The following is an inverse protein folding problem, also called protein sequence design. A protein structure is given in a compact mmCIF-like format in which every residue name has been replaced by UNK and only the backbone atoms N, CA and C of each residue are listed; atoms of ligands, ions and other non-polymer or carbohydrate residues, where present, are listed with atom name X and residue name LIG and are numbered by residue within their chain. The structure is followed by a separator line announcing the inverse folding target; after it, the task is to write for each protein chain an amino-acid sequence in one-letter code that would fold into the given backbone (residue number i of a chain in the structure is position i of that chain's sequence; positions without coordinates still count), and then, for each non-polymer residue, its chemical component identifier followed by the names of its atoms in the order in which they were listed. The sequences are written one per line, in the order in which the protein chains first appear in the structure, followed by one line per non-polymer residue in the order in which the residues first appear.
data_IF_053710602671
#
_entry.id   IF_053710602671
#
_cell.length_a   1.000
_cell.length_b   1.000
_cell.length_c   1.000
_cell.angle_alpha   90.00
_cell.angle_beta   90.00
_cell.angle_gamma   90.00
#
_symmetry.space_group_name_H-M   'P 1'
#
loop_
_entity.id
_entity.type
_entity.pdbx_description
1 polymer ?
#
# COMPACT_ATOMS: atom_id res chain seq x y z
N UNK A 1 -23.30 -29.42 32.91
CA UNK A 1 -22.77 -29.66 31.26
C UNK A 1 -21.91 -29.02 30.81
N UNK A 2 -20.71 -29.01 30.77
CA UNK A 2 -19.59 -28.01 30.51
C UNK A 2 -19.06 -28.58 29.39
N UNK A 3 -18.96 -27.16 28.08
CA UNK A 3 -18.57 -27.44 26.60
C UNK A 3 -17.47 -26.90 26.81
N UNK A 4 -16.15 -27.80 26.65
CA UNK A 4 -15.24 -26.75 26.79
C UNK A 4 -14.51 -26.77 24.51
N UNK A 5 -14.31 -25.41 24.14
CA UNK A 5 -14.25 -25.15 22.97
C UNK A 5 -12.72 -25.57 22.56
N UNK A 6 -12.51 -26.47 22.55
CA UNK A 6 -11.32 -26.43 21.81
C UNK A 6 -10.67 -25.69 20.61
N UNK A 7 -9.45 -24.95 20.59
CA UNK A 7 -9.37 -24.55 19.19
C UNK A 7 -8.61 -25.69 18.22
N UNK A 8 -8.30 -25.60 16.83
CA UNK A 8 -7.54 -26.16 15.77
C UNK A 8 -6.19 -26.80 16.33
N UNK A 9 -5.68 -25.57 17.08
CA UNK A 9 -3.99 -25.79 17.10
C UNK A 9 -4.18 -26.82 18.58
N UNK A 10 -5.03 -26.56 19.40
CA UNK A 10 -4.95 -27.64 21.02
C UNK A 10 -5.03 -29.09 20.43
N UNK A 11 -6.16 -28.86 19.10
CA UNK A 11 -6.47 -30.33 18.95
C UNK A 11 -5.52 -30.38 18.19
N UNK A 12 -4.49 -30.29 17.18
CA UNK A 12 -2.97 -31.00 16.42
C UNK A 12 -2.14 -31.48 17.88
N UNK A 13 -1.79 -30.74 18.63
CA UNK A 13 -1.01 -30.66 19.56
C UNK A 13 -1.33 -32.04 20.76
N UNK A 14 -2.72 -32.04 21.24
CA UNK A 14 -3.01 -33.26 21.44
C UNK A 14 -3.23 -34.70 20.58
N UNK A 15 -3.51 -34.70 19.42
CA UNK A 15 -3.14 -35.73 18.23
C UNK A 15 -1.82 -35.94 18.16
N UNK A 16 -0.32 -35.19 18.25
CA UNK A 16 0.80 -35.06 18.29
C UNK A 16 1.30 -35.97 19.60
N UNK A 17 1.06 -36.07 20.92
CA UNK A 17 1.16 -35.99 22.41
C UNK A 17 0.41 -37.59 22.22
N UNK A 18 -0.24 -37.92 21.94
CA UNK A 18 -1.20 -38.91 21.78
C UNK A 18 -0.36 -40.08 20.83
N UNK A 19 0.35 -39.59 19.63
CA UNK A 19 1.37 -40.56 18.88
C UNK A 19 2.78 -40.78 19.59
N UNK A 20 3.41 -39.50 20.06
CA UNK A 20 3.99 -40.07 20.83
C UNK A 20 4.26 -40.89 22.19
N UNK A 21 3.26 -40.89 23.00
CA UNK A 21 2.97 -41.59 24.08
C UNK A 21 2.88 -43.74 23.46
N UNK A 22 2.39 -43.71 22.24
CA UNK A 22 1.98 -44.49 21.20
C UNK A 22 3.37 -45.41 20.81
N UNK A 23 4.04 -44.71 21.26
CA UNK A 23 5.60 -45.06 20.13
C UNK A 23 6.68 -44.93 21.28
N UNK A 24 6.39 -44.41 22.59
CA UNK A 24 7.30 -44.94 23.25
C UNK A 24 7.40 -46.26 23.94
N UNK A 25 6.38 -47.13 23.85
CA UNK A 25 6.05 -47.79 24.45
C UNK A 25 6.52 -49.43 23.58
N UNK A 26 7.19 -49.03 22.15
CA UNK A 26 8.02 -49.91 21.46
C UNK A 26 9.37 -50.11 21.77
N UNK A 27 10.14 -49.03 22.64
CA UNK A 27 11.46 -48.75 22.94
C UNK A 27 12.23 -48.37 21.85
N UNK A 28 11.47 -47.48 20.76
CA UNK A 28 12.53 -46.63 19.66
C UNK A 28 13.08 -45.30 20.29
N UNK A 29 14.21 -44.92 20.51
CA UNK A 29 14.79 -43.69 20.85
C UNK A 29 14.60 -43.16 19.67
N UNK A 30 13.70 -42.49 18.54
CA UNK A 30 13.89 -41.34 17.60
C UNK A 30 14.07 -39.91 18.50
N UNK A 31 15.05 -39.10 17.95
CA UNK A 31 15.26 -37.93 18.45
C UNK A 31 14.36 -37.09 17.09
N UNK A 32 14.10 -36.34 18.09
CA UNK A 32 12.63 -35.62 17.40
C UNK A 32 13.33 -34.48 17.04
N UNK A 33 13.73 -33.79 15.87
CA UNK A 33 14.23 -32.72 15.84
C UNK A 33 13.11 -31.29 15.24
N UNK A 34 12.33 -30.97 16.17
CA UNK A 34 11.53 -29.73 16.16
C UNK A 34 12.22 -28.81 15.09
N UNK A 35 11.20 -28.91 13.90
CA UNK A 35 12.10 -27.65 12.70
C UNK A 35 10.54 -26.63 13.05
N UNK A 36 10.98 -25.43 13.74
CA UNK A 36 10.16 -24.59 13.74
C UNK A 36 9.90 -24.01 12.42
N UNK A 37 8.95 -24.50 11.80
CA UNK A 37 8.40 -23.89 10.23
C UNK A 37 7.51 -22.57 11.38
N UNK A 38 8.22 -21.47 10.46
CA UNK A 38 7.90 -19.69 11.30
C UNK A 38 6.93 -19.79 9.97
N UNK A 39 5.60 -19.91 9.28
CA UNK A 39 4.67 -19.54 8.17
C UNK A 39 4.81 -17.82 8.87
N UNK A 40 5.34 -17.40 8.29
CA UNK A 40 4.92 -16.04 7.99
C UNK A 40 3.46 -15.51 6.94
N UNK A 41 2.57 -15.13 7.86
CA UNK A 41 1.31 -14.87 7.01
C UNK A 41 1.35 -13.36 6.79
N UNK A 42 2.19 -13.13 5.02
CA UNK A 42 1.90 -11.90 4.98
C UNK A 42 0.49 -11.95 4.47
N UNK A 43 0.08 -11.45 5.71
CA UNK A 43 -1.36 -10.59 5.46
C UNK A 43 -0.73 -9.53 4.41
N UNK A 44 -1.16 -9.54 2.82
CA UNK A 44 -1.11 -8.60 1.88
C UNK A 44 -1.94 -7.33 2.28
N UNK A 45 -1.67 -6.40 3.35
CA UNK A 45 -2.26 -5.31 3.44
C UNK A 45 -1.07 -4.48 2.09
N UNK A 46 -1.78 -4.50 1.32
CA UNK A 46 -0.98 -3.23 -0.14
C UNK A 46 -0.81 -2.16 0.81
N UNK A 47 0.62 -1.94 1.43
CA UNK A 47 0.59 -0.62 1.93
C UNK A 47 1.76 0.20 0.93
N UNK A 48 1.34 1.07 0.13
CA UNK A 48 1.92 1.54 -1.06
C UNK A 48 2.42 2.88 0.73
N UNK A 49 1.31 3.48 1.71
CA UNK A 49 1.82 3.69 2.60
C UNK A 49 3.33 3.04 3.28
N UNK A 50 3.77 4.56 3.57
CA UNK A 50 4.79 4.52 4.63
C UNK A 50 4.31 4.48 6.07
N UNK A 51 4.83 3.84 6.75
CA UNK A 51 4.24 3.78 8.65
C UNK A 51 3.19 5.24 9.19
N UNK A 52 2.40 5.11 9.76
CA UNK A 52 1.92 5.91 9.95
C UNK A 52 0.45 5.65 11.22
N UNK A 53 0.24 6.55 11.97
CA UNK A 53 -1.13 6.11 13.08
C UNK A 53 0.13 6.71 14.43
N UNK A 54 0.62 4.98 15.30
CA UNK A 54 1.13 5.15 16.76
C UNK A 54 1.80 6.12 16.73
N UNK A 55 2.57 7.56 17.30
CA UNK A 55 3.13 8.49 17.72
C UNK A 55 3.20 9.63 16.55
N UNK A 56 2.28 9.71 15.71
CA UNK A 56 2.05 11.05 14.98
C UNK A 56 1.36 11.60 15.45
N UNK A 57 1.62 12.96 15.15
CA UNK A 57 0.55 14.42 15.21
C UNK A 57 -0.54 14.03 14.71
N UNK A 58 -1.71 14.77 15.32
CA UNK A 58 -2.59 14.54 14.31
C UNK A 58 -3.33 16.25 14.49
N UNK A 59 -3.81 16.38 13.50
CA UNK A 59 -4.91 17.75 13.40
C UNK A 59 -5.66 17.43 13.82
N UNK A 60 -6.28 18.51 14.18
CA UNK A 60 -7.83 18.73 14.99
C UNK A 60 -8.90 18.11 13.98
N UNK A 61 -9.95 17.49 14.84
CA UNK A 61 -11.03 17.26 14.19
C UNK A 61 -11.77 18.83 13.31
N UNK A 62 -11.63 18.76 12.13
CA UNK A 62 -12.52 19.77 12.05
C UNK A 62 -12.07 19.81 10.20
N UNK A 63 -13.74 20.72 9.79
CA UNK A 63 -14.23 21.00 8.31
C UNK A 63 -12.68 21.55 7.36
N UNK A 64 -12.58 22.48 7.89
CA UNK A 64 -11.68 23.45 7.07
C UNK A 64 -10.10 24.16 8.02
N UNK A 65 -9.97 22.71 8.67
CA UNK A 65 -8.65 22.84 9.97
C UNK A 65 -7.56 22.53 9.20
N UNK A 66 -6.19 23.10 9.67
CA UNK A 66 -5.04 22.98 9.25
C UNK A 66 -4.22 22.22 10.63
N UNK A 67 -2.91 21.84 10.49
CA UNK A 67 -2.27 21.56 11.36
C UNK A 67 -1.65 23.32 11.76
N UNK A 68 -0.84 23.30 13.24
CA UNK A 68 -0.30 24.79 13.56
C UNK A 68 1.36 24.76 12.31
N UNK A 69 2.04 25.99 12.62
CA UNK A 69 3.45 25.51 11.94
C UNK A 69 4.26 24.47 12.54
N UNK A 70 4.67 23.55 11.66
CA UNK A 70 5.31 22.38 11.61
C UNK A 70 7.02 22.57 10.71
N UNK A 71 7.63 22.81 11.89
CA UNK A 71 8.67 23.09 11.91
C UNK A 71 10.06 22.13 11.32
N UNK A 72 10.64 21.92 10.01
CA UNK A 72 11.24 20.81 9.53
C UNK A 72 12.33 20.55 10.18
N UNK A 73 13.06 19.60 10.69
CA UNK A 73 13.88 18.94 11.40
C UNK A 73 15.40 19.30 10.09
N UNK A 74 15.14 18.69 8.51
CA UNK A 74 15.93 19.10 7.87
C UNK A 74 15.01 20.16 6.52
N UNK A 75 15.61 21.04 6.21
CA UNK A 75 14.95 21.77 4.90
C UNK A 75 14.90 21.32 3.72
N UNK A 76 13.61 21.60 3.24
CA UNK A 76 13.30 20.70 1.91
C UNK A 76 13.17 21.78 0.74
N UNK A 77 14.11 21.48 -0.23
CA UNK A 77 14.11 22.29 -1.14
C UNK A 77 12.89 21.98 -2.04
N UNK A 78 11.70 22.61 -2.46
CA UNK A 78 10.88 23.17 -4.00
C UNK A 78 10.97 23.86 -4.80
N UNK A 79 11.47 23.27 -5.93
CA UNK A 79 11.44 24.11 -7.20
C UNK A 79 12.78 25.30 -6.77
N UNK A 80 13.72 25.10 -6.64
CA UNK A 80 14.84 25.68 -6.10
C UNK A 80 14.45 26.84 -4.93
N UNK A 81 13.45 26.87 -4.35
CA UNK A 81 13.07 27.44 -2.91
C UNK A 81 13.28 26.75 -2.04
N UNK A 82 13.64 27.01 -0.76
CA UNK A 82 14.22 26.57 0.23
C UNK A 82 13.35 26.64 1.09
N UNK A 83 12.27 25.50 1.81
CA UNK A 83 11.64 25.73 3.47
C UNK A 83 12.12 25.17 4.39
N UNK A 84 11.67 25.81 5.40
CA UNK A 84 12.03 25.16 6.99
C UNK A 84 10.87 24.87 7.52
N UNK A 85 9.49 25.22 7.15
CA UNK A 85 8.42 25.16 7.88
C UNK A 85 7.18 24.69 7.02
N UNK A 86 6.50 24.02 7.24
CA UNK A 86 5.24 23.57 6.49
C UNK A 86 4.06 23.39 7.11
N UNK A 87 2.88 22.94 6.50
CA UNK A 87 1.52 23.39 6.96
C UNK A 87 0.87 22.11 6.45
N UNK A 88 -0.01 21.40 7.07
CA UNK A 88 -0.98 20.28 7.02
C UNK A 88 -2.52 20.20 6.77
N UNK A 89 -2.68 20.51 5.68
CA UNK A 89 -4.01 20.92 5.60
C UNK A 89 -5.29 19.75 5.74
N UNK A 90 -6.46 19.84 6.69
CA UNK A 90 -7.23 18.95 6.38
C UNK A 90 -8.19 18.74 4.96
N UNK A 91 -7.97 19.51 4.07
CA UNK A 91 -8.41 19.55 2.73
C UNK A 91 -7.61 18.50 1.38
N UNK A 92 -6.40 17.88 2.48
CA UNK A 92 -5.69 16.90 1.54
C UNK A 92 -4.86 18.35 0.45
N UNK A 93 -3.86 19.40 1.36
CA UNK A 93 -2.79 19.98 0.90
C UNK A 93 -2.05 20.79 1.87
N UNK A 94 -0.67 20.93 1.25
CA UNK A 94 0.48 21.13 1.97
C UNK A 94 0.42 22.95 1.43
N UNK A 95 1.26 23.94 2.39
CA UNK A 95 1.75 24.77 2.04
C UNK A 95 2.80 24.89 2.58
N UNK A 96 3.62 26.20 2.38
CA UNK A 96 4.91 26.64 3.18
C UNK A 96 4.94 27.66 4.26
N UNK A 97 4.14 28.62 3.51
CA UNK A 97 4.14 29.98 4.24
C UNK A 97 3.39 30.34 4.87
N UNK A 98 2.26 29.72 5.09
CA UNK A 98 0.59 29.68 5.79
C UNK A 98 0.18 28.61 5.74
N UNK A 99 -1.07 28.44 6.66
CA UNK A 99 -2.24 27.95 6.21
C UNK A 99 -2.96 28.38 4.84
N UNK A 100 -3.66 27.68 4.17
CA UNK A 100 -4.43 28.04 3.36
C UNK A 100 -5.83 27.76 3.56
N UNK A 101 -6.75 28.41 3.27
CA UNK A 101 -8.26 28.63 3.87
C UNK A 101 -8.44 28.21 2.61
N UNK A 102 -8.68 27.45 1.90
CA UNK A 102 -9.59 26.52 0.82
C UNK A 102 -9.65 25.61 0.84
N UNK A 103 -11.16 25.29 0.53
CA UNK A 103 -11.68 23.85 0.54
C UNK A 103 -11.88 23.56 -0.97
N UNK A 104 -12.32 24.54 -1.87
CA UNK A 104 -12.45 24.16 -3.48
C UNK A 104 -11.02 24.10 -4.17
N UNK A 105 -10.88 23.06 -4.86
CA UNK A 105 -9.66 22.97 -5.60
C UNK A 105 -9.80 23.68 -6.94
N UNK A 106 -8.66 24.15 -7.41
CA UNK A 106 -8.30 24.80 -8.98
C UNK A 106 -7.83 23.94 -9.84
N UNK A 107 -7.69 23.72 -11.37
CA UNK A 107 -6.94 23.31 -11.65
C UNK A 107 -5.33 23.75 -12.34
N UNK A 108 -4.66 22.81 -12.33
CA UNK A 108 -3.11 22.68 -12.24
C UNK A 108 -2.77 23.04 -13.75
N UNK A 109 -2.41 24.34 -14.16
CA UNK A 109 -1.41 25.12 -13.37
C UNK A 109 -2.77 26.54 -13.04
N UNK A 110 -2.52 26.66 -11.71
CA UNK A 110 -3.34 27.87 -11.37
C UNK A 110 -2.72 29.26 -11.62
N UNK A 111 -2.01 29.16 -11.34
CA UNK A 111 -1.37 30.62 -11.46
C UNK A 111 -1.27 31.83 -10.31
N UNK A 112 -1.45 30.73 -9.17
CA UNK A 112 -1.24 31.19 -7.90
C UNK A 112 -0.06 32.14 -7.62
N UNK A 113 -0.28 32.50 -6.39
CA UNK A 113 0.57 33.45 -5.24
C UNK A 113 1.55 32.56 -4.27
N UNK A 114 1.37 31.08 -4.55
CA UNK A 114 1.68 30.09 -3.30
C UNK A 114 2.31 28.78 -3.63
N UNK A 115 2.95 28.62 -2.99
CA UNK A 115 3.81 26.89 -3.56
C UNK A 115 2.70 25.96 -2.66
N UNK A 116 2.63 24.64 -3.19
CA UNK A 116 1.45 24.19 -3.00
C UNK A 116 1.84 22.73 -3.28
N UNK A 117 1.36 21.73 -2.44
CA UNK A 117 1.35 20.11 -2.67
C UNK A 117 0.03 19.98 -2.55
N UNK A 118 -0.47 19.48 -3.35
CA UNK A 118 -2.01 18.55 -3.41
C UNK A 118 -1.90 17.27 -3.69
N UNK A 119 -1.88 16.10 -2.49
CA UNK A 119 -1.42 15.18 -3.22
C UNK A 119 -3.08 14.75 -3.27
N UNK A 120 -4.11 15.25 -2.50
CA UNK A 120 -5.70 15.20 -3.38
C UNK A 120 -6.71 16.11 -2.45
N UNK A 121 -6.89 17.54 -3.04
CA UNK A 121 -6.89 18.45 -2.82
C UNK A 121 -8.75 19.08 -2.88
N UNK A 122 -9.33 18.32 -2.07
CA UNK A 122 -10.80 18.51 -2.38
C UNK A 122 -11.19 18.92 -0.62
N UNK A 123 -12.54 19.46 -0.70
CA UNK A 123 -13.86 19.35 0.36
C UNK A 123 -13.55 18.47 1.03
N UNK A 124 -12.90 18.35 2.93
CA UNK A 124 -12.72 17.21 3.27
C UNK A 124 -13.03 17.34 5.41
N UNK A 125 -13.90 16.50 5.18
CA UNK A 125 -14.75 16.84 6.61
C UNK A 125 -14.08 15.13 7.73
N UNK A 126 -13.54 15.51 8.50
CA UNK A 126 -12.81 14.67 9.12
C UNK A 126 -13.18 14.53 11.06
N UNK A 127 -14.58 15.79 10.68
CA UNK A 127 -15.06 15.70 12.60
C UNK A 127 -16.03 14.16 13.22
N UNK A 128 -16.27 13.77 11.18
CA UNK A 128 -16.98 12.52 11.94
C UNK A 128 -16.06 11.63 11.93
N UNK A 129 -15.16 11.20 10.45
CA UNK A 129 -14.43 9.79 10.41
C UNK A 129 -13.30 10.47 9.94
N UNK A 130 -12.24 9.06 9.96
CA UNK A 130 -10.72 9.59 9.74
C UNK A 130 -10.15 10.25 10.60
N UNK A 131 -8.72 10.16 10.11
CA UNK A 131 -7.68 11.02 11.05
C UNK A 131 -6.41 11.25 9.51
N UNK A 132 -6.65 12.74 10.33
CA UNK A 132 -5.44 13.03 9.56
C UNK A 132 -3.92 13.51 10.53
N UNK A 133 -2.91 12.99 10.00
CA UNK A 133 -1.37 12.95 10.81
C UNK A 133 0.04 12.92 10.14
N UNK A 134 0.72 13.44 11.09
CA UNK A 134 1.83 13.69 10.08
C UNK A 134 3.37 13.25 10.97
N UNK A 135 4.45 12.92 10.47
CA UNK A 135 5.13 12.37 11.55
C UNK A 135 6.78 12.78 10.49
N UNK A 136 7.61 13.18 11.18
CA UNK A 136 9.05 13.10 10.93
C UNK A 136 10.32 12.37 11.36
N UNK A 137 10.98 11.39 10.65
CA UNK A 137 11.75 10.99 10.97
C UNK A 137 13.44 11.28 10.20
N UNK A 138 14.32 11.00 11.08
CA UNK A 138 15.82 11.04 10.56
C UNK A 138 16.29 10.06 11.15
N UNK A 139 15.72 8.49 11.40
CA UNK A 139 16.63 7.68 11.73
C UNK A 139 15.28 6.17 11.60
N UNK A 140 16.21 4.82 11.65
CA UNK A 140 15.05 3.63 11.84
C UNK A 140 15.11 3.29 10.50
N UNK A 141 13.71 2.68 9.73
CA UNK A 141 13.96 1.64 8.36
C UNK A 141 12.80 2.65 7.81
N UNK A 142 12.09 3.69 7.92
CA UNK A 142 11.76 4.97 7.11
C UNK A 142 12.91 5.25 5.97
N UNK A 143 14.07 5.61 6.77
CA UNK A 143 14.89 6.18 5.73
C UNK A 143 15.73 5.61 4.65
N UNK A 144 15.36 4.04 5.33
CA UNK A 144 15.98 2.72 4.37
C UNK A 144 15.28 2.79 3.27
N UNK A 145 13.82 2.24 3.47
CA UNK A 145 12.49 2.07 2.56
C UNK A 145 13.03 3.53 1.52
N UNK A 146 12.79 4.72 2.14
CA UNK A 146 12.74 5.60 1.31
C UNK A 146 14.19 6.15 0.45
N UNK A 147 15.11 5.36 0.81
CA UNK A 147 16.60 5.45 -0.40
C UNK A 147 15.90 4.38 -1.12
N UNK A 148 15.89 2.69 -0.71
CA UNK A 148 15.35 2.13 -1.77
C UNK A 148 14.32 2.42 -2.98
N UNK A 149 13.66 3.18 -2.12
CA UNK A 149 12.00 3.30 -2.97
C UNK A 149 13.13 4.86 -4.47
N UNK A 150 13.52 5.82 -3.40
CA UNK A 150 14.59 7.05 -4.62
C UNK A 150 15.13 6.00 -5.63
N UNK A 151 15.67 5.09 -5.03
CA UNK A 151 17.27 4.64 -5.77
C UNK A 151 16.63 3.44 -6.89
N UNK A 152 15.38 3.07 -6.62
CA UNK A 152 14.64 2.55 -7.72
C UNK A 152 13.98 3.42 -8.77
N UNK A 153 13.31 4.40 -8.45
CA UNK A 153 12.91 5.13 -9.63
C UNK A 153 13.66 6.22 -9.90
N UNK A 154 14.86 6.09 -9.97
CA UNK A 154 15.37 7.46 -10.42
C UNK A 154 17.41 7.13 -9.66
N UNK A 155 17.51 5.48 -10.49
CA UNK A 155 18.86 5.03 -10.53
C UNK A 155 20.14 5.53 -10.28
N UNK A 156 20.03 6.55 -11.54
CA UNK A 156 21.64 7.50 -11.87
C UNK A 156 21.98 8.93 -10.70
N UNK A 157 21.37 9.13 -9.68
CA UNK A 157 21.51 10.02 -8.44
C UNK A 157 22.47 9.59 -7.24
N UNK A 158 22.68 8.50 -6.75
CA UNK A 158 23.12 7.91 -5.60
C UNK A 158 22.46 8.42 -4.44
N UNK A 159 21.34 7.90 -3.90
CA UNK A 159 20.48 8.95 -3.44
C UNK A 159 20.42 8.29 -1.88
N UNK A 160 20.82 8.70 -0.90
CA UNK A 160 20.44 7.93 0.69
C UNK A 160 19.87 9.18 1.53
N UNK A 161 18.81 8.78 1.81
CA UNK A 161 17.42 9.73 2.54
C UNK A 161 18.50 9.68 4.23
N UNK A 162 18.23 10.81 4.45
CA UNK A 162 18.39 11.39 6.00
C UNK A 162 17.20 12.04 6.61
N UNK A 163 16.01 12.86 5.38
CA UNK A 163 14.99 13.16 6.62
C UNK A 163 13.91 12.80 5.22
N UNK A 164 12.91 11.98 5.82
CA UNK A 164 11.55 11.52 5.63
C UNK A 164 10.26 12.67 6.22
N UNK A 165 9.71 13.39 5.88
CA UNK A 165 8.13 13.61 6.51
C UNK A 165 7.18 12.82 5.67
N UNK A 166 5.74 12.16 6.54
CA UNK A 166 5.57 11.57 6.22
C UNK A 166 3.53 12.19 6.46
N UNK A 167 2.75 12.80 5.58
CA UNK A 167 1.33 12.81 6.25
C UNK A 167 0.21 11.84 5.26
N UNK A 168 -0.15 11.84 6.18
CA UNK A 168 -1.47 10.60 6.16
C UNK A 168 -3.15 11.48 6.36
N UNK A 169 -4.04 11.20 5.24
CA UNK A 169 -5.03 11.88 5.81
C UNK A 169 -5.78 9.82 5.64
N UNK A 170 -5.96 9.35 6.82
CA UNK A 170 -6.67 8.03 6.64
C UNK A 170 -7.72 8.10 6.84
N UNK A 171 -8.72 7.73 5.86
CA UNK A 171 -10.26 7.31 6.08
C UNK A 171 -10.89 8.45 6.12
N UNK A 172 -10.67 9.50 5.96
CA UNK A 172 -11.77 10.86 5.76
C UNK A 172 -12.52 11.07 4.74
N UNK A 173 -13.60 11.66 5.12
CA UNK A 173 -14.79 11.51 4.91
C UNK A 173 -14.91 12.86 4.26
N UNK A 174 -15.34 13.12 2.85
CA UNK A 174 -15.97 14.52 2.31
C UNK A 174 -16.93 15.09 2.81
N UNK A 175 -16.90 16.80 3.07
CA UNK A 175 -18.01 17.44 3.44
C UNK A 175 -19.28 17.08 2.41
N UNK A 176 -20.42 17.18 2.97
CA UNK A 176 -20.56 17.07 4.97
C UNK A 176 -20.74 15.65 5.22
N UNK A 177 -19.56 15.53 6.12
CA UNK A 177 -19.45 14.26 7.11
C UNK A 177 -20.47 13.14 6.52
N UNK A 178 -20.00 12.89 5.05
CA UNK A 178 -20.14 11.66 4.14
C UNK A 178 -20.60 9.97 4.65
N UNK A 179 -19.47 10.03 5.30
CA UNK A 179 -19.10 8.77 6.22
C UNK A 179 -18.25 8.29 5.11
N UNK A 180 -17.71 8.48 3.71
CA UNK A 180 -16.54 7.90 3.11
C UNK A 180 -15.42 7.49 3.34
N UNK A 181 -14.80 6.56 2.91
CA UNK A 181 -13.24 6.41 3.09
C UNK A 181 -12.23 6.94 2.09
N UNK A 182 -11.39 7.66 1.99
CA UNK A 182 -10.77 8.15 1.47
C UNK A 182 -9.22 8.19 2.19
N UNK A 183 -8.57 7.21 1.47
CA UNK A 183 -6.97 7.34 2.37
C UNK A 183 -5.74 7.48 1.08
N UNK A 184 -4.92 8.30 1.37
CA UNK A 184 -4.02 9.09 0.99
C UNK A 184 -2.73 9.56 1.89
N UNK A 185 -1.37 9.54 1.01
CA UNK A 185 -0.32 10.20 1.88
C UNK A 185 0.44 10.53 0.83
N UNK A 186 1.11 11.73 1.76
CA UNK A 186 2.49 12.71 0.89
C UNK A 186 3.60 12.59 1.71
N UNK A 187 4.67 12.06 1.01
CA UNK A 187 5.61 11.47 1.93
C UNK A 187 7.08 12.64 0.70
N UNK A 188 7.23 13.43 1.59
CA UNK A 188 8.50 13.94 1.78
C UNK A 188 9.82 13.46 1.62
N UNK A 189 11.07 13.27 1.09
CA UNK A 189 12.44 13.03 1.21
C UNK A 189 12.93 13.89 0.83
N UNK A 190 14.33 13.74 1.76
CA UNK A 190 15.35 14.47 1.62
C UNK A 190 16.71 13.67 1.87
N UNK A 191 18.04 14.02 1.50
CA UNK A 191 19.47 13.86 2.00
C UNK A 191 19.97 15.02 2.18
N UNK A 192 19.57 16.31 1.99
CA UNK A 192 19.91 17.68 2.11
C UNK A 192 20.25 18.49 0.56
N UNK A 193 20.36 17.53 -0.37
CA UNK A 193 20.95 18.22 -1.92
C UNK A 193 19.85 17.79 -2.39
N UNK A 194 19.28 16.45 -2.77
CA UNK A 194 17.98 15.71 -3.68
C UNK A 194 16.52 16.04 -2.83
N UNK A 195 15.65 16.31 -3.17
CA UNK A 195 14.22 15.83 -2.65
C UNK A 195 13.59 15.82 -3.99
N UNK A 196 12.92 14.82 -3.03
CA UNK A 196 11.86 14.12 -3.64
C UNK A 196 10.05 14.00 -2.90
N UNK A 197 8.74 13.94 -3.67
CA UNK A 197 7.92 14.05 -3.05
C UNK A 197 7.63 11.93 -3.96
N UNK A 198 6.81 11.50 -2.72
CA UNK A 198 5.94 10.67 -3.53
C UNK A 198 4.39 10.71 -2.61
N UNK A 199 3.41 10.76 -3.60
CA UNK A 199 2.29 10.52 -3.15
C UNK A 199 1.69 9.12 -3.48
N UNK A 200 0.61 8.88 -2.57
CA UNK A 200 0.28 7.04 -2.20
C UNK A 200 -1.06 7.63 -1.63
N UNK A 201 -1.82 6.10 -2.71
CA UNK A 201 -3.17 6.40 -2.77
C UNK A 201 -3.55 4.61 -1.88
N UNK A 202 -4.62 5.09 -1.33
CA UNK A 202 -5.17 3.34 -0.98
C UNK A 202 -6.78 3.51 -1.11
N UNK A 203 -7.68 3.25 -0.90
CA UNK A 203 -8.58 3.38 -0.77
C UNK A 203 -9.29 5.17 -1.16
N UNK A 204 -9.93 4.99 -2.36
CA UNK A 204 -10.42 6.41 -2.57
C UNK A 204 -11.99 6.22 -3.23
N UNK A 205 -12.86 6.93 -2.63
CA UNK A 205 -13.74 7.32 -2.40
C UNK A 205 -14.23 7.74 -4.15
N UNK A 206 -15.39 7.49 -4.63
CA UNK A 206 -16.04 8.28 -5.49
C UNK A 206 -16.14 10.15 -5.29
N UNK A 207 -15.46 10.61 -5.86
CA UNK A 207 -15.69 12.83 -5.71
C UNK A 207 -15.13 13.27 -7.05
N UNK A 208 -15.86 14.11 -7.41
CA UNK A 208 -15.89 14.81 -8.21
C UNK A 208 -15.22 16.43 -7.23
N UNK A 209 -14.27 17.51 -8.84
CA UNK A 209 -13.76 18.59 -8.15
C UNK A 209 -12.78 18.00 -6.97
N UNK A 210 -11.33 17.08 -7.42
CA UNK A 210 -10.40 16.97 -7.21
C UNK A 210 -9.33 17.45 -7.47
N UNK A 211 -8.32 18.14 -7.06
CA UNK A 211 -6.92 18.33 -7.73
C UNK A 211 -5.81 17.66 -7.13
N UNK A 212 -5.08 16.62 -7.74
CA UNK A 212 -3.84 15.58 -7.66
C UNK A 212 -2.90 15.94 -7.83
N UNK A 213 -1.86 16.15 -7.42
CA UNK A 213 -0.42 17.03 -8.06
C UNK A 213 0.20 18.39 -6.97
N UNK A 214 0.99 19.55 -7.54
CA UNK A 214 1.56 20.17 -7.33
C UNK A 214 1.52 21.12 -8.42
N UNK A 215 1.48 22.67 -7.98
CA UNK A 215 1.45 23.95 -8.40
C UNK A 215 2.99 24.64 -7.52
N UNK A 216 3.50 25.84 -8.27
CA UNK A 216 4.29 26.65 -7.56
C UNK A 216 4.30 28.44 -7.59
N UNK A 217 4.66 29.07 -7.60
CA UNK A 217 4.14 30.75 -7.28
C UNK A 217 3.96 30.47 -8.81
N UNK A 218 3.38 31.58 -10.08
CA UNK A 218 2.66 32.08 -11.01
C UNK A 218 2.83 30.52 -11.57
N UNK A 219 2.99 29.07 -11.12
CA UNK A 219 2.91 28.17 -11.90
C UNK A 219 4.02 27.53 -12.74
N UNK A 220 5.05 28.43 -12.32
CA UNK A 220 6.48 28.27 -13.05
C UNK A 220 6.92 26.46 -13.27
N UNK A 221 6.69 25.98 -12.19
CA UNK A 221 6.82 24.53 -12.02
C UNK A 221 5.06 24.12 -11.46
N UNK A 222 4.89 23.15 -12.39
CA UNK A 222 3.27 21.99 -12.03
C UNK A 222 3.35 21.16 -12.55
N UNK A 223 2.21 20.19 -12.30
CA UNK A 223 1.91 18.68 -12.53
C UNK A 223 0.65 18.53 -12.04
N UNK A 224 -0.15 18.17 -12.75
CA UNK A 224 -1.85 17.73 -12.26
C UNK A 224 -1.96 16.30 -12.86
N UNK A 225 -2.07 15.22 -12.02
CA UNK A 225 -2.42 13.95 -12.06
C UNK A 225 -3.49 13.99 -12.83
N UNK A 226 -3.15 12.86 -13.93
CA UNK A 226 -4.21 12.29 -14.93
C UNK A 226 -5.43 11.80 -13.67
N UNK A 227 -6.56 12.27 -13.89
CA UNK A 227 -7.99 11.77 -13.11
C UNK A 227 -7.94 13.49 -12.67
N UNK A 228 -7.60 13.90 -12.02
CA UNK A 228 -7.73 15.62 -11.48
C UNK A 228 -9.13 16.00 -12.12
N UNK A 229 -10.00 16.33 -11.58
CA UNK A 229 -11.16 17.27 -11.89
C UNK A 229 -11.90 16.45 -13.30
N UNK A 230 -11.58 14.52 -12.88
CA UNK A 230 -13.10 13.62 -13.92
C UNK A 230 -13.74 13.17 -12.87
N UNK A 231 -14.48 12.13 -13.38
CA UNK A 231 -15.37 11.11 -12.49
C UNK A 231 -14.59 10.20 -12.38
N UNK A 232 -13.53 10.05 -12.76
CA UNK A 232 -12.85 9.06 -12.59
C UNK A 232 -11.41 8.87 -11.52
N UNK A 233 -12.22 9.81 -10.75
CA UNK A 233 -10.30 9.91 -9.69
C UNK A 233 -10.37 8.74 -8.39
N UNK A 234 -10.72 7.89 -8.46
CA UNK A 234 -10.88 6.79 -7.40
C UNK A 234 -9.68 5.78 -8.95
N UNK A 235 -9.45 5.85 -10.04
CA UNK A 235 -8.10 5.55 -10.52
C UNK A 235 -6.81 5.57 -10.14
N UNK A 236 -6.68 6.49 -9.11
CA UNK A 236 -5.18 6.78 -8.48
C UNK A 236 -5.04 5.85 -7.39
N UNK A 237 -5.87 4.84 -6.98
CA UNK A 237 -5.03 3.69 -6.55
C UNK A 237 -4.88 2.62 -7.37
N UNK A 238 -4.64 2.90 -8.45
CA UNK A 238 -3.96 2.00 -9.70
C UNK A 238 -3.07 2.59 -10.21
N UNK A 239 -3.08 4.27 -10.73
CA UNK A 239 -1.71 4.79 -11.34
C UNK A 239 -0.85 4.95 -10.59
N UNK A 240 -0.01 5.23 -11.58
CA UNK A 240 1.58 5.62 -11.34
C UNK A 240 2.06 6.13 -12.49
N UNK A 241 3.16 6.99 -12.30
CA UNK A 241 4.49 7.04 -13.19
C UNK A 241 5.94 6.50 -12.49
N UNK A 242 5.61 5.69 -11.48
CA UNK A 242 6.97 4.32 -11.22
C UNK A 242 6.72 2.89 -11.40
N UNK A 243 5.54 2.48 -11.86
CA UNK A 243 5.13 1.04 -11.79
C UNK A 243 4.91 0.72 -10.72
N UNK A 244 4.07 1.63 -9.94
CA UNK A 244 3.95 0.86 -8.57
C UNK A 244 2.48 1.26 -8.23
N UNK A 245 1.22 0.43 -8.67
CA UNK A 245 0.03 1.11 -7.99
C UNK A 245 -0.39 2.13 -7.16
N UNK A 246 -0.92 2.99 -7.67
CA UNK A 246 -1.26 3.78 -6.22
C UNK A 246 -0.36 5.07 -5.87
N UNK A 247 0.89 4.75 -6.48
CA UNK A 247 1.99 5.87 -6.00
C UNK A 247 2.51 6.66 -7.16
N UNK A 248 2.56 7.66 -6.69
CA UNK A 248 3.16 8.98 -8.01
C UNK A 248 4.99 9.32 -7.27
N UNK A 249 5.72 10.02 -7.94
CA UNK A 249 6.84 9.95 -8.13
C UNK A 249 7.41 11.14 -8.52
N UNK A 250 8.24 11.84 -7.69
CA UNK A 250 8.39 13.40 -8.56
C UNK A 250 9.69 14.14 -7.65
N UNK A 251 10.87 14.30 -8.80
CA UNK A 251 12.12 15.14 -8.33
C UNK A 251 11.62 16.45 -8.06
N UNK A 252 12.39 17.23 -6.93
CA UNK A 252 12.39 18.84 -6.74
C UNK A 252 13.24 19.38 -6.70
N UNK A 253 14.59 19.26 -6.14
CA UNK A 253 15.38 20.09 -5.81
C UNK A 253 15.90 20.84 -7.21
N UNK A 254 15.66 20.78 -8.34
CA UNK A 254 16.09 21.65 -9.35
C UNK A 254 14.55 22.12 -10.13
N UNK A 255 14.89 23.85 -9.85
CA UNK A 255 14.01 24.80 -11.05
C UNK A 255 15.04 25.11 -12.24
N UNK A 256 14.62 23.72 -13.41
CA UNK A 256 15.18 23.45 -14.71
C UNK A 256 16.53 23.92 -14.92
N UNK A 257 17.16 22.56 -15.44
CA UNK A 257 18.07 23.10 -16.65
C UNK A 257 17.56 22.24 -17.65
N UNK A 258 17.40 22.58 -18.82
CA UNK A 258 17.12 22.39 -20.00
C UNK A 258 16.71 20.77 -20.29
N UNK A 259 15.55 20.33 -20.42
CA UNK A 259 15.60 19.38 -21.98
C UNK A 259 14.92 19.86 -22.96
N UNK A 260 15.01 21.24 -23.53
CA UNK A 260 15.37 21.70 -25.11
C UNK A 260 16.10 20.17 -25.99
N UNK A 261 15.60 19.28 -25.67
CA UNK A 261 15.61 17.77 -26.91
C UNK A 261 14.49 17.25 -26.68
N UNK A 262 13.33 17.41 -27.64
CA UNK A 262 12.33 16.59 -28.06
C UNK A 262 13.07 15.35 -28.02
N UNK A 263 13.33 14.81 -27.47
CA UNK A 263 12.84 13.35 -27.15
C UNK A 263 12.25 13.05 -26.47
N UNK A 264 11.02 12.74 -27.10
CA UNK A 264 9.50 11.86 -26.57
C UNK A 264 10.34 10.69 -26.19
N UNK A 265 10.42 10.29 -25.27
CA UNK A 265 10.47 8.77 -24.70
C UNK A 265 9.36 8.77 -24.81
N UNK A 266 8.91 7.64 -25.46
CA UNK A 266 7.38 7.59 -25.37
C UNK A 266 7.05 7.46 -24.27
N UNK A 267 5.94 8.39 -23.76
CA UNK A 267 4.84 7.67 -22.26
C UNK A 267 4.93 6.04 -22.90
N UNK A 268 5.25 5.51 -21.95
CA UNK A 268 5.50 3.97 -21.37
C UNK A 268 3.80 3.70 -21.74
N UNK A 269 3.23 2.62 -22.70
CA UNK A 269 2.05 3.51 -23.53
C UNK A 269 1.53 2.16 -22.60
N UNK A 270 0.39 2.02 -21.54
CA UNK A 270 -0.14 1.38 -20.59
C UNK A 270 0.05 0.11 -22.05
N UNK A 271 0.52 -1.38 -21.56
CA UNK A 271 0.65 -2.22 -22.07
C UNK A 271 -0.80 -2.69 -22.28
N UNK A 272 -2.04 -2.90 -22.83
CA UNK A 272 -3.67 -3.19 -22.90
C UNK A 272 -3.88 -4.22 -22.37
N UNK A 273 -4.08 -4.20 -21.15
CA UNK A 273 -4.94 -5.14 -20.22
C UNK A 273 -5.57 -6.01 -21.36
N UNK A 274 -4.88 -7.59 -21.45
CA UNK A 274 -5.33 -8.55 -22.31
C UNK A 274 -6.71 -8.41 -21.80
N UNK A 275 -7.34 -8.39 -23.19
CA UNK A 275 -9.09 -8.55 -23.19
C UNK A 275 -8.90 -10.02 -23.45
N UNK A 276 -9.32 -10.88 -22.51
CA UNK A 276 -9.55 -12.21 -22.93
C UNK A 276 -10.52 -12.43 -24.00
N UNK A 277 -10.74 -12.65 -25.54
CA UNK A 277 -11.83 -12.61 -26.36
C UNK A 277 -12.65 -12.83 -26.01
N UNK A 278 -14.37 -12.52 -25.77
CA UNK A 278 -15.04 -12.69 -25.62
C UNK A 278 -15.91 -13.22 -27.24
N UNK A 279 -15.92 -14.74 -27.12
CA UNK A 279 -16.83 -15.58 -28.12
C UNK A 279 -15.20 -16.65 -29.14
N UNK A 280 -15.38 -17.86 -28.42
CA UNK A 280 -15.40 -18.83 -29.27
C UNK A 280 -16.34 -20.11 -29.05
N UNK A 281 -16.72 -20.50 -30.01
CA UNK A 281 -18.07 -21.43 -30.24
C UNK A 281 -17.81 -22.50 -29.29
N UNK A 282 -19.12 -22.85 -28.93
CA UNK A 282 -19.12 -24.32 -28.46
C UNK A 282 -18.94 -25.45 -29.22
N UNK A 283 -17.55 -26.57 -28.90
CA UNK A 283 -17.85 -27.32 -29.29
C UNK A 283 -17.04 -28.40 -28.01
N UNK A 284 -18.69 -29.28 -28.10
CA UNK A 284 -18.84 -30.54 -26.91
C UNK A 284 -17.64 -31.12 -27.91
N UNK A 285 -16.83 -31.97 -26.76
CA UNK A 285 -16.02 -33.02 -26.94
C UNK A 285 -16.36 -33.86 -25.45
N UNK A 286 -17.17 -34.92 -25.15
CA UNK A 286 -17.38 -35.90 -24.11
C UNK A 286 -16.08 -36.03 -23.58
N UNK A 287 -15.84 -35.89 -22.03
CA UNK A 287 -14.14 -36.23 -21.49
C UNK A 287 -14.64 -35.26 -19.84
N UNK A 288 -14.88 -36.32 -18.99
CA UNK A 288 -14.79 -36.27 -17.43
C UNK A 288 -14.55 -34.59 -16.69
N UNK A 289 -15.28 -34.20 -16.36
CA UNK A 289 -15.06 -33.06 -15.52
C UNK A 289 -13.89 -32.93 -14.29
N UNK A 290 -12.57 -31.61 -14.12
CA UNK A 290 -12.13 -31.54 -13.85
C UNK A 290 -12.82 -30.89 -12.22
N UNK A 291 -12.81 -30.79 -11.04
CA UNK A 291 -13.54 -30.12 -10.22
C UNK A 291 -12.93 -28.56 -10.19
N UNK A 292 -13.32 -27.60 -10.43
CA UNK A 292 -13.05 -26.44 -9.65
C UNK A 292 -13.66 -25.86 -8.60
N UNK A 293 -12.69 -25.51 -7.96
CA UNK A 293 -12.99 -25.29 -6.14
C UNK A 293 -13.56 -24.07 -6.30
N UNK A 294 -15.16 -24.40 -6.10
CA UNK A 294 -15.84 -23.69 -5.57
C UNK A 294 -15.75 -23.70 -4.10
N UNK A 295 -15.58 -22.30 -3.34
CA UNK A 295 -15.66 -22.27 -2.35
C UNK A 295 -17.25 -21.61 -1.62
N UNK A 296 -18.17 -22.48 -1.96
CA UNK A 296 -19.47 -22.33 -0.68
C UNK A 296 -20.26 -23.03 0.13
N UNK A 297 -19.50 -22.28 1.11
CA UNK A 297 -20.40 -22.20 2.90
C UNK A 297 -20.53 -23.91 3.70
N UNK A 298 -19.95 -23.51 4.56
CA UNK A 298 -20.92 -24.44 5.80
C UNK A 298 -21.20 -25.84 6.13
N UNK A 299 -20.80 -26.67 6.41
CA UNK A 299 -21.01 -27.94 7.36
C UNK A 299 -19.62 -28.88 7.46
N UNK A 300 -20.04 -29.20 8.61
CA UNK A 300 -18.93 -30.30 9.22
C UNK A 300 -19.11 -31.35 8.91
N UNK A 301 -17.59 -32.05 8.66
CA UNK A 301 -17.07 -33.14 7.54
C UNK A 301 -17.49 -34.35 9.38
N UNK A 302 -17.94 -35.82 8.68
CA UNK A 302 -18.00 -36.71 9.61
C UNK A 302 -16.95 -37.14 9.04
N UNK A 303 -16.00 -37.94 9.66
CA UNK A 303 -15.25 -39.31 8.89
C UNK A 303 -15.68 -40.69 9.66
N UNK A 304 -15.50 -41.44 8.84
CA UNK A 304 -15.84 -42.89 9.15
C UNK A 304 -14.50 -43.68 8.60
N UNK A 305 -14.22 -44.25 10.34
CA UNK A 305 -12.66 -45.14 10.31
C UNK A 305 -13.09 -46.20 9.17
N UNK A 306 -12.33 -46.64 8.65
CA UNK A 306 -12.21 -47.98 8.05
C UNK A 306 -11.00 -48.63 8.98
N UNK A 307 -11.22 -49.95 9.69
CA UNK A 307 -9.66 -50.27 9.66
C UNK A 307 -9.68 -51.62 9.00
N UNK A 308 -8.60 -51.73 8.23
CA UNK A 308 -8.00 -52.77 7.68
C UNK A 308 -6.70 -53.28 8.18
N UNK A 309 -7.14 -54.84 8.71
CA UNK A 309 -6.16 -55.76 9.35
C UNK A 309 -4.85 -56.77 8.17
N UNK A 310 -3.75 -56.54 7.91
CA UNK A 310 -2.68 -56.91 7.28
C UNK A 310 -1.69 -56.25 7.26
N UNK A 311 -0.49 -56.93 6.62
CA UNK A 311 1.10 -56.62 6.75
C UNK A 311 1.21 -55.33 5.35
N UNK A 312 0.12 -54.96 4.62
CA UNK A 312 -0.07 -54.07 3.25
C UNK A 312 0.52 -52.90 3.83
N UNK A 313 0.63 -52.41 5.24
CA UNK A 313 1.25 -50.91 5.06
C UNK A 313 2.66 -50.24 4.37
N UNK A 314 3.26 -51.36 4.16
CA UNK A 314 4.87 -51.21 3.83
C UNK A 314 4.89 -50.75 1.89
N UNK A 315 3.90 -50.71 1.41
CA UNK A 315 4.20 -50.53 -0.25
C UNK A 315 3.04 -48.90 0.14
N UNK A 316 2.14 -48.37 0.45
CA UNK A 316 1.83 -47.44 0.74
C UNK A 316 2.29 -45.98 0.94
N UNK A 317 3.56 -46.00 1.80
CA UNK A 317 4.19 -45.37 2.67
C UNK A 317 5.42 -45.17 1.12
N UNK A 318 5.90 -45.88 0.24
CA UNK A 318 6.60 -45.72 -0.41
C UNK A 318 6.33 -44.43 -1.86
N UNK A 319 5.29 -44.59 -2.43
CA UNK A 319 4.21 -43.77 -3.01
C UNK A 319 4.36 -42.50 -2.68
N UNK A 320 3.48 -42.15 -1.61
CA UNK A 320 3.83 -40.99 -0.97
C UNK A 320 4.31 -39.69 -0.76
N UNK A 321 6.05 -40.77 -0.53
CA UNK A 321 7.48 -39.76 -0.42
C UNK A 321 7.49 -39.64 -2.06
N UNK A 322 7.52 -40.50 -3.22
CA UNK A 322 8.03 -40.17 -4.46
C UNK A 322 7.29 -39.42 -4.82
N UNK A 323 5.89 -38.96 -4.94
CA UNK A 323 5.01 -37.77 -5.33
C UNK A 323 5.62 -36.44 -5.24
N UNK A 324 5.69 -36.67 -4.35
CA UNK A 324 5.94 -34.34 -3.41
C UNK A 324 7.23 -34.35 -3.81
N UNK A 325 8.71 -35.55 -4.41
CA UNK A 325 9.98 -35.24 -5.19
C UNK A 325 9.98 -34.86 -6.65
N UNK A 326 8.36 -35.10 -7.38
CA UNK A 326 8.40 -34.42 -8.84
C UNK A 326 8.02 -33.02 -8.70
N UNK A 327 7.44 -32.80 -7.97
CA UNK A 327 6.57 -31.24 -8.11
C UNK A 327 7.64 -30.12 -7.49
N UNK A 328 8.89 -30.30 -7.27
CA UNK A 328 9.73 -29.13 -7.45
C UNK A 328 10.95 -28.78 -8.21
N UNK A 329 11.30 -29.77 -9.16
CA UNK A 329 12.13 -29.44 -10.21
C UNK A 329 11.58 -28.57 -11.19
#
# INVERSE_FOLDING_TARGET
MLTFKISRFQYIYIVLCIIFLQLSSYGLMITVVLYRSTTYITTTRSTVFYPFGAGDIENDRSDDGSSSVIYLLQQFIFFGQTYSQIYVNNNGHLTFDGSFNSWTPYQFPGYGGLDLIAPFWTDIDNRGNGVISYRQYTSGSVLTDATQDINQYFPDLSFSATWVFVATWDRVAYYPYSGTETSFQVVLISDGHYTFILMNYGTIAPKHYVQAGYDTINSRYHFSIPGSFSNNITNLTYSSNVNVPGRWAFRTDHGSRAASSVTTSPAVTPKPAVQLPSNTLARTFSGKPVPSLVILTTTPLTIRFFTFKGPALMFYLRLAFLQCRVSQL
#
